data_IF_543130467208
#
_entry.id   IF_543130467208
#
_cell.length_a   1.000
_cell.length_b   1.000
_cell.length_c   1.000
_cell.angle_alpha   90.00
_cell.angle_beta   90.00
_cell.angle_gamma   90.00
#
_symmetry.space_group_name_H-M   'P 1'
#
loop_
_entity.id
_entity.type
_entity.pdbx_description
1 polymer ?
#
# COMPACT_ATOMS: atom_id res chain seq x y z
N UNK A 1 -0.65 -9.96 -9.05
CA UNK A 1 0.28 -9.15 -8.47
C UNK A 1 0.63 -9.80 -6.85
N UNK A 2 1.99 -10.05 -6.73
CA UNK A 2 2.03 -10.26 -5.06
C UNK A 2 1.49 -9.07 -4.59
N UNK A 3 1.39 -9.44 -3.03
CA UNK A 3 0.83 -8.41 -1.65
C UNK A 3 2.64 -7.96 -1.58
N UNK A 4 3.28 -8.56 -1.89
CA UNK A 4 4.92 -8.04 -1.53
C UNK A 4 5.38 -7.09 -2.41
N UNK A 5 4.68 -7.09 -3.91
CA UNK A 5 5.20 -6.22 -4.79
C UNK A 5 4.42 -5.00 -4.30
N UNK A 6 3.69 -4.71 -3.88
CA UNK A 6 2.83 -3.24 -2.87
C UNK A 6 3.67 -3.31 -1.81
N UNK A 7 3.69 -3.79 -0.91
CA UNK A 7 5.24 -3.79 0.22
C UNK A 7 6.14 -3.04 -0.14
N UNK A 8 6.82 -3.55 -0.92
CA UNK A 8 7.83 -3.25 -1.71
C UNK A 8 8.18 -1.58 -2.49
N UNK A 9 7.05 -1.50 -3.03
CA UNK A 9 6.70 -0.19 -3.75
C UNK A 9 6.44 0.64 -2.83
N UNK A 10 5.62 0.60 -1.35
CA UNK A 10 5.54 1.74 -0.62
C UNK A 10 6.86 1.70 0.32
N UNK A 11 7.83 0.69 0.38
CA UNK A 11 9.24 0.76 0.86
C UNK A 11 9.83 1.26 -0.03
N UNK A 12 9.83 1.46 -1.18
CA UNK A 12 10.78 2.07 -2.43
C UNK A 12 10.45 3.55 -2.53
N UNK A 13 9.12 3.99 -1.93
CA UNK A 13 8.37 5.46 -1.98
C UNK A 13 9.03 6.09 -0.49
N UNK A 14 9.65 5.51 0.24
CA UNK A 14 10.26 6.13 1.65
C UNK A 14 9.15 5.49 2.66
N UNK A 15 7.90 4.58 2.52
CA UNK A 15 7.20 4.13 3.55
C UNK A 15 7.90 3.79 4.79
N UNK A 16 7.24 4.12 5.66
CA UNK A 16 7.18 3.69 7.39
C UNK A 16 6.43 2.34 7.64
N UNK A 17 6.85 1.40 8.19
CA UNK A 17 6.39 0.25 7.79
C UNK A 17 6.61 -0.23 9.65
N UNK A 18 4.85 -0.34 9.83
CA UNK A 18 5.08 -0.34 11.39
C UNK A 18 3.53 -1.93 10.98
N UNK A 19 4.09 -2.50 12.04
CA UNK A 19 3.31 -4.16 12.27
C UNK A 19 2.27 -3.98 13.04
N UNK A 20 0.98 -4.66 12.83
CA UNK A 20 -0.12 -4.66 13.40
C UNK A 20 -0.08 -6.34 14.23
N UNK A 21 -1.07 -6.38 15.09
CA UNK A 21 -1.63 -7.37 15.32
C UNK A 21 -2.03 -8.68 14.01
N UNK A 22 -0.99 -10.04 14.27
CA UNK A 22 -1.44 -10.79 13.28
C UNK A 22 -0.97 -10.59 11.69
N UNK A 23 -2.20 -10.53 10.14
CA UNK A 23 -1.98 -9.88 9.42
C UNK A 23 -1.94 -8.65 8.88
N UNK A 24 -1.90 -7.74 9.98
CA UNK A 24 -2.26 -6.17 10.03
C UNK A 24 -1.03 -5.49 9.77
N UNK A 25 -0.83 -4.67 8.58
CA UNK A 25 0.32 -3.72 8.37
C UNK A 25 -0.07 -2.17 8.35
N UNK A 26 0.40 -0.97 8.74
CA UNK A 26 0.47 -0.13 8.62
C UNK A 26 1.56 0.96 7.82
N UNK A 27 1.24 1.96 6.80
CA UNK A 27 2.18 2.40 6.02
C UNK A 27 2.08 3.79 6.41
N UNK A 28 3.20 4.74 6.27
CA UNK A 28 3.06 5.99 7.00
C UNK A 28 3.90 6.46 6.06
N UNK A 29 3.29 7.53 5.40
CA UNK A 29 4.06 7.86 3.68
C UNK A 29 3.58 9.71 3.68
N UNK A 30 4.38 10.77 3.57
CA UNK A 30 3.80 12.01 3.43
C UNK A 30 3.01 12.15 4.39
N UNK A 31 3.10 11.79 5.57
CA UNK A 31 1.95 11.88 6.73
C UNK A 31 0.85 11.59 6.29
N UNK A 32 0.45 10.90 5.53
CA UNK A 32 -0.34 9.49 5.57
C UNK A 32 -0.60 8.39 5.90
N UNK A 33 -1.36 8.05 6.62
CA UNK A 33 -1.18 6.58 7.04
C UNK A 33 -2.52 5.90 6.56
N UNK A 34 -2.03 4.10 5.99
CA UNK A 34 -3.09 3.54 5.78
C UNK A 34 -2.60 2.31 6.23
N UNK A 35 -3.54 1.42 6.43
CA UNK A 35 -3.81 0.01 7.14
C UNK A 35 -4.19 -1.23 6.26
N UNK A 36 -3.39 -1.90 5.90
CA UNK A 36 -3.80 -2.90 5.71
C UNK A 36 -3.80 -4.04 6.10
N UNK A 37 -4.40 -5.28 5.41
CA UNK A 37 -4.48 -6.75 5.98
C UNK A 37 -3.32 -7.56 4.52
N UNK A 38 -2.61 -8.22 5.09
CA UNK A 38 -1.73 -9.25 4.54
C UNK A 38 -2.54 -10.23 4.18
N UNK A 39 -2.52 -10.91 3.00
CA UNK A 39 -3.42 -11.92 2.31
C UNK A 39 -2.79 -13.34 2.99
N UNK A 40 -3.84 -14.34 3.20
CA UNK A 40 -3.35 -15.21 4.19
C UNK A 40 -4.63 -16.52 3.80
N UNK A 41 -4.58 -17.46 3.10
CA UNK A 41 -3.90 -17.96 3.15
C UNK A 41 -2.83 -17.90 1.72
N UNK A 42 -3.38 -17.30 1.10
CA UNK A 42 -3.22 -16.65 -0.49
C UNK A 42 -2.04 -15.75 -0.21
N UNK A 43 -1.35 -15.23 -0.94
CA UNK A 43 0.04 -14.37 -1.25
C UNK A 43 -0.53 -13.15 -2.22
N UNK A 44 -1.27 -13.32 -3.01
CA UNK A 44 -1.68 -12.27 -4.11
C UNK A 44 -2.96 -11.63 -3.19
N UNK A 45 -2.45 -10.28 -3.71
CA UNK A 45 -3.28 -9.29 -3.43
C UNK A 45 -4.73 -9.24 -4.21
N UNK A 46 -5.48 -8.89 -3.65
CA UNK A 46 -7.07 -8.78 -3.46
C UNK A 46 -7.67 -7.72 -4.69
N UNK A 47 -8.37 -7.95 -5.46
CA UNK A 47 -8.31 -6.06 -6.14
C UNK A 47 -8.83 -5.23 -5.30
N UNK A 48 -9.40 -5.24 -4.14
CA UNK A 48 -9.19 -4.08 -3.39
C UNK A 48 -8.10 -3.54 -2.68
N UNK A 49 -7.41 -4.59 -2.45
CA UNK A 49 -5.99 -3.87 -2.03
C UNK A 49 -5.42 -3.28 -2.86
N UNK A 50 -5.30 -3.10 -3.89
CA UNK A 50 -4.96 -3.00 -5.13
C UNK A 50 -5.42 -1.13 -5.19
N UNK A 51 -6.64 -1.61 -5.11
CA UNK A 51 -7.35 -0.29 -5.53
C UNK A 51 -6.94 1.03 -4.25
N UNK A 52 -7.29 0.49 -3.01
CA UNK A 52 -6.72 0.71 -1.55
C UNK A 52 -5.68 1.29 -1.31
N UNK A 53 -4.46 0.35 -1.98
CA UNK A 53 -3.19 0.80 -3.10
C UNK A 53 -2.38 2.05 -3.48
N UNK A 54 -3.71 2.47 -4.59
CA UNK A 54 -3.85 3.38 -5.54
C UNK A 54 -4.34 4.47 -4.58
N UNK A 55 -5.30 4.66 -4.14
CA UNK A 55 -5.71 5.59 -3.44
C UNK A 55 -5.18 6.14 -2.00
N UNK A 56 -4.19 5.14 -1.56
CA UNK A 56 -3.53 5.60 -0.16
C UNK A 56 -2.39 6.35 -1.51
N UNK A 57 -1.33 6.06 -2.32
CA UNK A 57 -0.49 6.64 -3.24
C UNK A 57 -0.56 8.35 -3.82
N UNK A 58 -2.37 8.07 -4.10
CA UNK A 58 -3.29 9.30 -4.52
C UNK A 58 -2.85 10.57 -3.83
N UNK A 59 -3.53 10.16 -2.56
CA UNK A 59 -3.45 10.71 -1.38
C UNK A 59 -2.10 11.30 -0.76
N UNK A 60 -1.03 10.64 -0.70
CA UNK A 60 0.58 10.93 -0.93
C UNK A 60 0.50 11.60 -1.84
N UNK A 61 -0.24 12.26 -2.98
CA UNK A 61 1.16 13.18 -4.02
C UNK A 61 1.33 12.46 -5.23
N UNK A 62 1.14 11.08 -4.78
CA UNK A 62 1.76 10.36 -6.13
C UNK A 62 0.95 9.70 -6.78
N UNK A 63 0.74 10.33 -8.01
CA UNK A 63 -0.31 9.74 -9.04
C UNK A 63 0.46 9.03 -10.18
N UNK A 64 -0.36 8.06 -10.82
CA UNK A 64 0.36 7.73 -12.45
C UNK A 64 0.78 8.68 -13.09
N UNK A 65 2.08 8.82 -13.74
CA UNK A 65 1.85 9.13 -15.36
C UNK A 65 0.70 9.27 -16.27
N UNK A 66 0.11 10.35 -16.44
CA UNK A 66 -1.20 9.98 -17.56
C UNK A 66 -2.18 10.59 -16.96
N UNK A 67 -2.46 10.95 -15.58
CA UNK A 67 -3.79 11.40 -15.06
C UNK A 67 -3.50 12.57 -14.76
N UNK A 68 -4.06 14.00 -15.80
CA UNK A 68 -4.23 15.40 -15.53
C UNK A 68 -4.83 15.31 -14.33
N UNK A 69 -4.62 16.21 -13.53
CA UNK A 69 -5.29 16.70 -11.96
C UNK A 69 -6.30 17.17 -12.17
#
# INVERSE_FOLDING_TARGET
MAWADIEALFVALGADVIEGSGSRVRFVLHDVVATFHRPHPEKEAKRYQVRDAREFLEKCGIAPEGDPA
#
